data_IF_975782524119
#
_entry.id   IF_975782524119
#
_cell.length_a   1.000
_cell.length_b   1.000
_cell.length_c   1.000
_cell.angle_alpha   90.00
_cell.angle_beta   90.00
_cell.angle_gamma   90.00
#
_symmetry.space_group_name_H-M   'P 1'
#
loop_
_entity.id
_entity.type
_entity.pdbx_description
1 polymer ?
#
# COMPACT_ATOMS: atom_id res chain seq x y z
N UNK A 1 -6.93 -18.06 -12.13
CA UNK A 1 -6.57 -17.18 -11.43
C UNK A 1 -6.36 -17.32 -9.75
N UNK A 2 -4.97 -17.65 -9.45
CA UNK A 2 -4.46 -17.78 -7.86
C UNK A 2 -4.88 -16.77 -7.15
N UNK A 3 -6.05 -16.60 -6.73
CA UNK A 3 -6.56 -16.04 -5.81
C UNK A 3 -5.99 -15.66 -4.43
N UNK A 4 -5.71 -17.06 -3.65
CA UNK A 4 -4.64 -17.50 -2.80
C UNK A 4 -3.20 -16.39 -2.92
N UNK A 5 -2.59 -17.22 -3.67
CA UNK A 5 -0.94 -16.59 -4.32
C UNK A 5 -1.28 -14.31 -4.01
N UNK A 6 -2.24 -13.94 -4.69
CA UNK A 6 -2.71 -12.66 -4.91
C UNK A 6 -2.80 -11.90 -3.13
N UNK A 7 -3.49 -12.50 -2.48
CA UNK A 7 -3.70 -12.26 -1.45
C UNK A 7 -2.67 -12.26 -0.44
N UNK A 8 -1.69 -13.51 -0.62
CA UNK A 8 -0.34 -13.69 0.35
C UNK A 8 0.36 -12.71 -0.34
N UNK A 9 0.52 -12.18 -1.37
CA UNK A 9 1.41 -10.88 -2.37
C UNK A 9 1.00 -9.55 -1.44
N UNK A 10 -0.16 -9.69 -1.55
CA UNK A 10 -0.69 -8.00 -1.40
C UNK A 10 -0.96 -8.12 0.29
N UNK A 11 -1.06 -9.01 0.97
CA UNK A 11 -0.18 -8.65 2.45
C UNK A 11 0.60 -8.70 2.98
N UNK A 12 1.78 -9.14 2.67
CA UNK A 12 3.02 -9.05 2.55
C UNK A 12 3.44 -7.71 1.58
N UNK A 13 2.94 -7.19 0.76
CA UNK A 13 3.63 -5.58 0.54
C UNK A 13 2.87 -4.56 1.54
N UNK A 14 1.26 -5.21 2.01
CA UNK A 14 1.11 -3.94 2.75
C UNK A 14 1.78 -3.93 4.06
N UNK A 15 2.55 -4.98 4.84
CA UNK A 15 3.08 -5.09 5.91
C UNK A 15 4.14 -4.71 5.86
N UNK A 16 4.86 -4.70 4.66
CA UNK A 16 6.07 -4.37 4.29
C UNK A 16 6.57 -2.67 4.75
N UNK A 17 7.69 -2.81 5.63
CA UNK A 17 8.12 -1.41 5.96
C UNK A 17 7.82 -0.64 5.21
N UNK A 18 7.22 0.60 5.06
CA UNK A 18 7.29 1.85 4.22
C UNK A 18 6.61 3.02 4.73
N UNK A 19 6.38 4.42 3.50
CA UNK A 19 5.84 5.78 4.08
C UNK A 19 4.55 5.69 4.58
N UNK A 20 3.94 4.75 3.82
CA UNK A 20 2.61 4.13 4.23
C UNK A 20 2.04 3.35 5.56
N UNK A 21 2.63 2.59 5.87
CA UNK A 21 2.40 2.00 7.35
C UNK A 21 2.74 3.07 8.32
N UNK A 22 4.21 3.30 8.58
CA UNK A 22 4.54 4.40 8.78
C UNK A 22 3.77 5.33 9.33
N UNK A 23 3.14 6.09 8.13
CA UNK A 23 2.18 7.28 8.56
C UNK A 23 1.26 6.78 9.65
N UNK A 24 0.69 5.92 8.95
CA UNK A 24 -0.16 5.26 9.74
C UNK A 24 -0.32 4.95 10.86
N UNK A 25 1.06 4.07 11.81
CA UNK A 25 1.36 4.36 12.77
C UNK A 25 1.98 5.71 13.71
N UNK A 26 2.16 6.52 12.87
CA UNK A 26 2.73 8.16 13.53
C UNK A 26 1.36 8.74 13.79
N UNK A 27 0.25 8.81 12.67
CA UNK A 27 -1.02 9.51 12.95
C UNK A 27 -2.07 8.44 14.07
N UNK A 28 -1.18 7.25 14.25
CA UNK A 28 -2.51 6.46 15.45
C UNK A 28 -1.94 6.79 16.58
N UNK A 29 -0.49 6.87 16.77
CA UNK A 29 0.07 6.96 18.43
C UNK A 29 0.22 8.57 18.69
N UNK A 30 -0.04 9.54 17.20
CA UNK A 30 -0.01 11.14 18.17
C UNK A 30 -1.35 11.71 17.66
N UNK A 31 -2.32 11.33 17.33
CA UNK A 31 -3.93 11.98 17.24
C UNK A 31 -4.71 10.77 17.36
N UNK A 32 -4.53 9.73 17.64
CA UNK A 32 -5.46 8.76 17.90
C UNK A 32 -6.06 7.70 16.78
N UNK A 33 -6.23 6.08 17.31
CA UNK A 33 -6.73 5.60 16.00
C UNK A 33 -7.66 6.07 14.84
N UNK A 34 -8.79 6.81 15.41
CA UNK A 34 -9.37 7.74 14.05
C UNK A 34 -9.10 8.54 13.34
N UNK A 35 -7.85 9.08 13.85
CA UNK A 35 -6.56 10.02 12.30
C UNK A 35 -5.85 8.70 11.36
N UNK A 36 -5.20 7.65 12.00
CA UNK A 36 -4.82 6.66 11.24
C UNK A 36 -5.94 5.76 10.42
N UNK A 37 -6.96 5.71 10.93
CA UNK A 37 -7.89 5.08 9.98
C UNK A 37 -8.67 6.24 8.69
N UNK A 38 -8.12 7.69 9.12
CA UNK A 38 -8.79 8.52 8.03
C UNK A 38 -7.85 8.24 6.73
N UNK A 39 -6.28 8.46 7.60
CA UNK A 39 -5.41 8.22 6.81
C UNK A 39 -5.15 7.09 5.75
N UNK A 40 -5.78 6.29 6.35
CA UNK A 40 -5.33 5.09 6.10
C UNK A 40 -6.62 4.56 4.40
N UNK A 41 -8.24 5.16 5.02
CA UNK A 41 -8.81 5.18 4.35
C UNK A 41 -8.21 5.91 2.59
N UNK A 42 -7.60 7.26 3.09
CA UNK A 42 -7.01 8.18 2.11
C UNK A 42 -6.19 6.74 0.94
N UNK A 43 -5.34 6.58 1.63
CA UNK A 43 -4.24 5.61 1.00
C UNK A 43 -5.46 4.73 -0.25
N UNK A 44 -5.94 3.72 0.70
CA UNK A 44 -7.10 2.59 -0.26
C UNK A 44 -7.54 3.69 -1.45
N UNK A 45 -8.12 4.43 -1.13
CA UNK A 45 -8.52 5.10 -1.93
C UNK A 45 -7.99 5.81 -3.85
N UNK A 46 -6.45 5.63 -3.07
CA UNK A 46 -5.12 6.18 -3.76
C UNK A 46 -4.82 4.99 -4.65
N UNK A 47 -5.30 4.12 -4.68
CA UNK A 47 -5.22 2.60 -4.89
C UNK A 47 -5.96 2.32 -6.37
N UNK A 48 -6.97 3.29 -6.41
CA UNK A 48 -8.36 3.51 -7.43
C UNK A 48 -7.24 3.95 -8.95
N UNK A 49 -6.69 4.63 -8.65
CA UNK A 49 -5.77 5.25 -9.81
C UNK A 49 -4.94 4.64 -10.29
N UNK A 50 -4.08 3.48 -9.20
CA UNK A 50 -3.32 1.93 -9.66
C UNK A 50 -4.37 1.16 -10.59
N UNK A 51 -5.35 0.89 -9.66
CA UNK A 51 -5.96 -0.16 -10.65
C UNK A 51 -6.79 -0.12 -11.66
N UNK A 52 -6.92 1.73 -11.98
CA UNK A 52 -7.31 2.12 -13.30
C UNK A 52 -6.39 2.30 -14.51
N UNK A 53 -5.31 2.58 -13.93
CA UNK A 53 -4.25 2.76 -14.81
C UNK A 53 -3.68 1.54 -15.29
N UNK A 54 -3.73 0.66 -14.68
CA UNK A 54 -2.87 -0.96 -14.77
C UNK A 54 -4.51 -1.61 -16.05
N UNK A 55 -5.12 -1.75 -15.08
CA UNK A 55 -6.69 -2.15 -16.08
C UNK A 55 -7.12 -1.62 -17.39
N UNK A 56 -6.23 -0.25 -17.92
CA UNK A 56 -6.52 0.82 -18.86
C UNK A 56 -5.32 0.68 -19.41
N UNK A 57 -3.83 0.19 -19.03
CA UNK A 57 -2.78 0.24 -19.99
C UNK A 57 -2.16 -1.26 -19.79
N UNK A 58 -2.13 -2.04 -19.09
CA UNK A 58 -1.30 -3.11 -18.90
C UNK A 58 -2.29 -4.04 -19.99
N UNK A 59 -3.23 -3.91 -20.48
CA UNK A 59 -3.99 -4.64 -21.61
C UNK A 59 -3.26 -4.24 -22.71
N UNK A 60 -2.84 -3.22 -22.62
CA UNK A 60 -2.15 -2.64 -24.49
C UNK A 60 -0.72 -2.95 -24.09
N UNK A 61 -0.14 -3.54 -22.91
CA UNK A 61 1.28 -3.78 -22.84
C UNK A 61 1.45 -4.65 -23.03
N UNK A 62 0.42 -6.14 -22.27
CA UNK A 62 0.37 -7.50 -22.68
C UNK A 62 0.59 -8.08 -23.98
N UNK A 63 -0.46 -7.36 -24.63
CA UNK A 63 -0.49 -7.49 -26.15
C UNK A 63 0.50 -6.67 -27.43
N UNK A 64 1.56 -6.20 -26.89
CA UNK A 64 1.92 -5.17 -27.65
C UNK A 64 3.70 -5.78 -27.48
N UNK A 65 4.18 -6.49 -25.98
CA UNK A 65 5.14 -6.99 -25.98
C UNK A 65 5.46 -8.31 -24.91
N UNK A 66 5.77 -9.31 -25.20
CA UNK A 66 5.48 -10.30 -24.36
C UNK A 66 7.40 -10.24 -23.88
N UNK A 67 8.20 -9.33 -24.24
CA UNK A 67 9.50 -9.64 -24.10
C UNK A 67 9.50 -8.39 -22.80
N UNK A 68 8.96 -6.92 -23.42
CA UNK A 68 8.82 -5.80 -22.44
C UNK A 68 8.25 -6.17 -21.23
N UNK A 69 7.10 -6.58 -21.57
CA UNK A 69 6.15 -7.09 -19.78
C UNK A 69 7.02 -8.12 -19.11
N UNK A 70 8.34 -9.15 -19.72
CA UNK A 70 9.10 -9.55 -18.80
C UNK A 70 10.07 -8.99 -18.63
N UNK A 71 10.50 -7.75 -19.28
CA UNK A 71 11.63 -6.99 -18.55
C UNK A 71 11.12 -5.85 -16.88
N UNK A 72 9.61 -5.43 -17.54
CA UNK A 72 9.32 -4.90 -16.60
C UNK A 72 9.36 -5.83 -15.29
N UNK A 73 8.72 -7.29 -15.64
CA UNK A 73 8.10 -7.78 -14.54
C UNK A 73 9.63 -8.19 -13.35
N UNK A 74 10.60 -8.27 -13.97
CA UNK A 74 11.72 -8.94 -13.29
C UNK A 74 12.77 -7.26 -12.83
N UNK A 75 12.64 -6.19 -13.18
CA UNK A 75 13.05 -5.25 -12.73
C UNK A 75 12.03 -4.26 -11.52
N UNK A 76 10.88 -4.76 -11.79
CA UNK A 76 10.07 -4.75 -10.62
C UNK A 76 10.47 -5.23 -9.41
N UNK A 77 9.87 -6.65 -9.89
CA UNK A 77 10.70 -7.73 -8.53
C UNK A 77 12.18 -7.51 -7.91
N UNK A 78 13.22 -7.07 -8.77
CA UNK A 78 14.36 -7.14 -8.36
C UNK A 78 14.40 -5.57 -7.71
N UNK A 79 13.11 -4.57 -7.76
CA UNK A 79 13.52 -2.92 -6.87
C UNK A 79 12.39 -3.29 -5.79
N UNK A 80 11.50 -4.52 -5.99
CA UNK A 80 11.03 -4.73 -4.58
C UNK A 80 11.29 -5.39 -3.70
N UNK A 81 12.50 -6.26 -3.92
CA UNK A 81 13.30 -6.79 -3.24
C UNK A 81 14.24 -5.75 -2.22
N UNK A 82 14.77 -4.62 -3.73
CA UNK A 82 15.72 -3.70 -3.23
C UNK A 82 15.05 -3.33 -1.92
N UNK A 83 13.93 -2.58 -2.11
CA UNK A 83 12.71 -2.05 -1.03
C UNK A 83 12.93 -2.76 0.08
N UNK A 84 12.79 -3.52 0.35
CA UNK A 84 12.66 -5.01 1.26
C UNK A 84 13.42 -4.84 1.93
N UNK A 85 15.05 -5.11 1.42
CA UNK A 85 16.40 -5.39 2.25
C UNK A 85 16.63 -4.03 2.53
N UNK A 86 16.21 -2.79 1.73
CA UNK A 86 16.79 -1.70 2.86
C UNK A 86 15.72 -1.06 3.73
N UNK A 87 14.22 -1.70 3.86
CA UNK A 87 13.31 -1.28 4.53
C UNK A 87 13.97 -2.15 6.06
N UNK A 88 14.38 -3.66 6.07
CA UNK A 88 14.84 -4.50 6.61
C UNK A 88 16.35 -3.66 7.54
N UNK A 89 17.44 -3.17 6.66
CA UNK A 89 18.41 -2.40 7.04
C UNK A 89 18.33 -0.83 7.35
N UNK A 90 17.26 -0.20 7.42
CA UNK A 90 16.95 0.60 8.02
C UNK A 90 16.77 0.73 9.07
N UNK A 91 17.83 0.89 10.20
CA UNK A 91 18.02 1.41 11.33
C UNK A 91 17.56 2.44 11.48
N UNK A 92 16.51 3.18 12.14
CA UNK A 92 16.53 3.89 12.53
C UNK A 92 16.29 5.70 12.84
N UNK A 93 16.11 5.65 11.03
CA UNK A 93 16.61 7.00 10.50
C UNK A 93 15.81 8.19 9.98
N UNK A 94 14.37 7.84 10.63
CA UNK A 94 13.58 8.11 10.42
C UNK A 94 12.90 9.56 10.94
N UNK A 95 13.43 10.76 11.13
CA UNK A 95 13.06 12.05 11.44
C UNK A 95 11.84 12.42 10.88
N UNK A 96 10.85 11.64 11.17
CA UNK A 96 8.99 12.40 11.05
C UNK A 96 9.18 13.28 12.12
N UNK A 97 9.29 14.10 10.74
CA UNK A 97 8.79 15.73 11.62
C UNK A 97 7.13 15.88 11.42
N UNK A 98 7.12 15.74 13.08
CA UNK A 98 5.47 15.48 13.47
C UNK A 98 5.61 16.96 13.65
N UNK A 99 4.85 17.41 12.91
CA UNK A 99 3.93 18.43 12.10
C UNK A 99 2.62 18.78 13.19
N UNK A 100 3.21 19.67 14.23
CA UNK A 100 1.44 19.57 15.57
C UNK A 100 0.75 20.14 14.79
N UNK A 101 0.20 20.27 13.35
CA UNK A 101 -1.04 20.89 13.03
C UNK A 101 -2.32 20.19 12.92
N UNK A 102 -2.91 20.17 14.05
CA UNK A 102 -4.51 19.68 14.26
C UNK A 102 -4.61 19.65 12.74
N UNK A 103 -4.55 19.08 11.73
CA UNK A 103 -5.29 18.76 10.64
C UNK A 103 -6.07 17.94 10.41
N UNK A 104 -7.53 19.04 9.84
CA UNK A 104 -8.94 18.74 9.55
C UNK A 104 -8.80 17.09 9.01
N UNK A 105 -9.84 16.55 9.57
CA UNK A 105 -9.46 14.89 8.11
C UNK A 105 -9.62 14.63 7.06
N UNK A 106 -10.32 15.94 6.32
CA UNK A 106 -10.01 15.88 4.85
C UNK A 106 -8.34 16.10 4.52
N UNK A 107 -7.57 17.07 5.12
CA UNK A 107 -6.36 17.47 4.82
C UNK A 107 -5.39 15.46 5.20
N UNK A 108 -6.02 15.23 6.03
CA UNK A 108 -5.03 14.00 6.30
C UNK A 108 -5.66 12.54 5.15
N UNK A 109 -6.99 12.55 4.55
CA UNK A 109 -7.57 11.98 4.11
C UNK A 109 -6.76 12.25 2.01
N UNK A 110 -6.62 13.48 2.09
CA UNK A 110 -6.44 13.85 0.79
C UNK A 110 -4.61 13.43 0.69
N UNK A 111 -3.80 14.02 2.06
CA UNK A 111 -2.13 12.93 2.07
C UNK A 111 -1.85 11.76 2.15
N UNK A 112 -3.24 10.79 2.71
CA UNK A 112 -3.13 9.40 2.10
C UNK A 112 -2.94 9.39 0.30
N UNK A 113 -4.65 9.64 -0.10
CA UNK A 113 -4.50 9.85 -1.42
C UNK A 113 -3.08 9.66 -1.95
N UNK A 114 -2.39 10.97 -2.05
CA UNK A 114 -1.41 11.90 -2.85
C UNK A 114 -0.23 11.04 -2.04
N UNK A 115 -0.15 10.43 -0.77
CA UNK A 115 0.65 9.34 -0.45
C UNK A 115 1.04 7.87 -1.69
N UNK A 116 -0.33 7.32 -1.38
CA UNK A 116 -0.61 6.04 -1.82
C UNK A 116 -0.43 6.21 -3.55
N UNK A 117 -0.77 7.20 -3.78
CA UNK A 117 -0.33 7.87 -5.71
C UNK A 117 1.38 7.86 -6.26
N UNK A 118 1.62 8.51 -5.29
CA UNK A 118 3.33 8.71 -5.23
C UNK A 118 4.22 7.68 -4.65
N UNK A 119 3.77 6.32 -4.03
CA UNK A 119 4.27 5.74 -3.72
C UNK A 119 5.02 4.58 -4.55
N UNK A 120 6.03 4.31 -4.63
CA UNK A 120 7.08 3.78 -5.91
C UNK A 120 6.59 2.14 -5.52
N UNK A 121 6.79 1.69 -4.38
CA UNK A 121 6.31 0.35 -3.85
C UNK A 121 4.91 -0.26 -4.39
N UNK A 122 4.16 0.69 -4.40
CA UNK A 122 2.77 0.56 -5.22
C UNK A 122 2.97 0.45 -6.11
N UNK A 123 3.29 1.44 -6.82
CA UNK A 123 3.17 1.69 -8.24
C UNK A 123 4.14 0.11 -8.97
N UNK A 124 5.22 -0.05 -8.32
CA UNK A 124 5.46 -1.37 -9.01
C UNK A 124 5.18 -2.80 -8.67
N UNK A 125 4.48 -2.88 -7.69
CA UNK A 125 3.32 -3.87 -7.45
C UNK A 125 2.48 -3.88 -8.45
N UNK A 126 2.03 -2.39 -8.52
CA UNK A 126 0.57 -2.55 -9.71
C UNK A 126 0.85 -3.15 -10.94
N UNK A 127 2.39 -2.42 -11.43
CA UNK A 127 2.64 -2.82 -12.66
C UNK A 127 3.63 -4.05 -13.21
N UNK A 128 4.10 -4.23 -12.19
CA UNK A 128 4.87 -5.63 -12.78
C UNK A 128 4.41 -6.72 -11.99
N UNK A 129 3.82 -7.04 -10.89
CA UNK A 129 3.29 -8.10 -9.74
C UNK A 129 1.91 -8.34 -10.42
N UNK A 130 1.01 -7.45 -10.31
CA UNK A 130 -0.45 -7.57 -10.27
C UNK A 130 -0.86 -7.91 -11.72
N UNK A 131 -0.25 -7.60 -12.85
CA UNK A 131 -0.60 -8.54 -13.63
C UNK A 131 -0.22 -9.99 -14.25
N UNK A 132 0.15 -10.57 -13.25
CA UNK A 132 0.88 -11.88 -13.24
C UNK A 132 -0.31 -12.69 -12.18
N UNK A 133 -1.66 -12.53 -11.80
CA UNK A 133 -2.18 -12.74 -11.27
C UNK A 133 -3.51 -13.15 -12.26
N UNK A 134 -3.76 -12.44 -13.17
CA UNK A 134 -4.54 -12.36 -14.33
C UNK A 134 -4.75 -13.90 -15.10
N UNK A 135 -5.81 -14.22 -15.66
CA UNK A 135 -5.96 -15.54 -16.48
C UNK A 135 -5.15 -15.48 -17.38
N UNK A 136 -4.03 -16.37 -18.10
CA UNK A 136 -4.01 -16.13 -19.33
C UNK A 136 -4.98 -16.79 -20.21
N UNK A 137 -5.54 -16.15 -21.45
CA UNK A 137 -6.35 -16.48 -22.54
C UNK A 137 -8.05 -15.56 -22.38
N UNK A 138 -7.92 -15.11 -20.93
CA UNK A 138 -9.32 -14.18 -20.85
C UNK A 138 -9.46 -13.58 -22.15
N UNK A 139 -10.42 -12.84 -23.25
CA UNK A 139 -11.31 -12.13 -23.72
C UNK A 139 -10.82 -10.90 -23.30
N UNK A 140 -11.22 -10.48 -22.29
CA UNK A 140 -11.61 -9.25 -20.72
C UNK A 140 -11.38 -9.39 -19.92
N UNK A 141 -9.69 -8.74 -19.47
CA UNK A 141 -9.36 -8.96 -17.91
C UNK A 141 -9.88 -8.05 -17.42
N UNK A 142 -10.07 -7.11 -17.82
CA UNK A 142 -10.72 -5.84 -16.72
C UNK A 142 -11.58 -6.29 -15.83
N UNK A 143 -12.69 -6.93 -15.80
CA UNK A 143 -12.94 -7.61 -14.67
C UNK A 143 -12.66 -7.91 -13.19
N UNK A 144 -11.69 -8.96 -14.43
CA UNK A 144 -10.69 -9.73 -13.05
C UNK A 144 -9.33 -8.62 -12.43
N UNK A 145 -9.31 -7.91 -12.97
CA UNK A 145 -8.39 -6.73 -12.57
C UNK A 145 -9.01 -6.20 -11.84
N UNK A 146 -10.26 -5.41 -11.89
CA UNK A 146 -11.26 -4.73 -10.72
C UNK A 146 -11.66 -5.77 -9.50
N UNK A 147 -11.89 -7.04 -9.89
CA UNK A 147 -11.84 -7.59 -8.49
C UNK A 147 -10.82 -7.38 -7.84
N UNK A 148 -9.79 -8.24 -8.44
CA UNK A 148 -8.34 -8.22 -6.95
C UNK A 148 -7.78 -6.98 -6.73
N UNK A 149 -7.95 -6.02 -8.02
CA UNK A 149 -8.04 -3.99 -7.38
C UNK A 149 -8.95 -3.75 -5.29
N UNK A 150 -10.10 -4.76 -5.85
CA UNK A 150 -11.31 -4.29 -4.55
C UNK A 150 -10.92 -5.63 -3.42
N UNK A 151 -10.35 -6.96 -4.10
CA UNK A 151 -9.82 -7.54 -2.70
C UNK A 151 -8.03 -6.72 -2.34
N UNK A 152 -7.43 -6.12 -2.98
CA UNK A 152 -6.89 -5.26 -2.26
C UNK A 152 -7.05 -4.55 -1.66
N UNK A 153 -7.87 -3.47 -2.01
CA UNK A 153 -8.11 -2.37 -1.06
C UNK A 153 -8.49 -2.80 0.24
N UNK A 154 -9.68 -4.01 0.41
CA UNK A 154 -10.24 -4.54 1.54
C UNK A 154 -9.29 -4.93 2.35
N UNK A 155 -8.55 -5.74 1.78
CA UNK A 155 -7.56 -6.18 2.88
C UNK A 155 -5.99 -5.32 3.01
N UNK A 156 -6.03 -4.34 2.29
CA UNK A 156 -4.95 -2.97 3.24
C UNK A 156 -6.10 -2.04 4.19
N UNK A 157 -6.75 -1.82 3.48
CA UNK A 157 -8.06 -1.34 4.94
C UNK A 157 -8.01 -1.68 5.77
N UNK A 158 -8.19 -3.35 6.21
CA UNK A 158 -8.31 -4.26 7.34
C UNK A 158 -6.68 -3.97 7.99
N UNK A 159 -6.11 -4.33 7.26
CA UNK A 159 -4.70 -4.19 7.80
C UNK A 159 -3.93 -3.09 8.36
N UNK A 160 -4.31 -2.37 7.71
CA UNK A 160 -3.96 -1.04 8.09
C UNK A 160 -5.07 -0.15 9.45
N UNK A 161 -5.94 -0.61 9.54
CA UNK A 161 -6.85 -0.56 10.49
C UNK A 161 -6.09 -0.93 11.91
N UNK A 162 -6.16 -2.51 11.73
CA UNK A 162 -5.43 -3.04 12.73
C UNK A 162 -4.36 -2.46 13.12
N UNK A 163 -3.43 -2.37 12.39
CA UNK A 163 -2.21 -1.28 12.36
C UNK A 163 -2.42 -0.19 13.33
N UNK A 164 -3.39 0.53 13.07
CA UNK A 164 -3.95 2.08 13.88
C UNK A 164 -4.61 1.78 15.41
N UNK A 165 -5.63 0.56 15.50
CA UNK A 165 -5.93 0.38 16.54
C UNK A 165 -4.73 -0.32 17.21
N UNK A 166 -3.76 -0.95 17.05
CA UNK A 166 -2.84 -1.80 17.46
C UNK A 166 -1.93 -0.14 18.15
N UNK A 167 -1.21 0.21 17.29
CA UNK A 167 -0.45 1.79 17.33
C UNK A 167 -0.97 2.59 18.45
N UNK A 168 -2.50 2.90 18.58
CA UNK A 168 -2.97 4.01 19.72
C UNK A 168 -3.15 3.21 20.77
N UNK A 169 -3.46 2.10 21.26
CA UNK A 169 -3.90 1.09 22.74
C UNK A 169 -2.17 0.68 22.93
N UNK A 170 -1.31 0.91 22.18
CA UNK A 170 0.26 1.12 22.57
C UNK A 170 0.75 2.08 23.25
N UNK A 171 0.43 3.26 22.67
CA UNK A 171 0.75 4.26 23.16
C UNK A 171 0.11 4.84 24.11
N UNK A 172 -1.10 4.76 24.38
CA UNK A 172 -1.82 4.90 25.83
C UNK A 172 -1.63 4.45 26.48
N UNK A 173 -0.84 2.93 26.52
CA UNK A 173 -0.48 2.05 27.81
C UNK A 173 1.19 2.76 28.31
N UNK A 174 1.55 2.84 27.07
CA UNK A 174 2.65 3.37 27.58
C UNK A 174 2.70 5.21 28.09
N UNK A 175 1.97 5.83 27.48
CA UNK A 175 1.46 7.38 28.12
C UNK A 175 1.07 7.03 29.67
N UNK A 176 0.33 6.18 30.32
CA UNK A 176 -0.34 5.50 31.30
C UNK A 176 0.29 4.98 32.47
N UNK A 177 2.02 4.35 32.17
CA UNK A 177 2.44 4.18 32.96
C UNK A 177 3.68 5.18 33.46
N UNK A 178 3.51 5.41 34.96
CA UNK A 178 4.00 6.66 35.76
C UNK A 178 5.33 6.30 35.88
N UNK A 179 6.17 4.64 34.93
CA UNK A 179 7.99 4.77 35.23
C UNK A 179 8.13 4.82 34.02
N UNK A 180 7.53 5.32 33.30
CA UNK A 180 8.40 6.13 31.97
C UNK A 180 8.52 7.16 31.61
#
# INVERSE_FOLDING_TARGET
>A
MNLWGFISAAVLLTLMPGPDILFVITQSITRGRKAGMVFAAGLCTGLIAHVTAVSLGVSILLMSSPVAFTMLKFAGAAYLLYLGVKAFLARRENHFELSGDAAVSGKLYRKGILMNILNPKVILFFLAFFPQFIDKGIENPIPQMLLLGLVFMVQAFLIFSMVAAVADRLARRLMQNPKV
#
